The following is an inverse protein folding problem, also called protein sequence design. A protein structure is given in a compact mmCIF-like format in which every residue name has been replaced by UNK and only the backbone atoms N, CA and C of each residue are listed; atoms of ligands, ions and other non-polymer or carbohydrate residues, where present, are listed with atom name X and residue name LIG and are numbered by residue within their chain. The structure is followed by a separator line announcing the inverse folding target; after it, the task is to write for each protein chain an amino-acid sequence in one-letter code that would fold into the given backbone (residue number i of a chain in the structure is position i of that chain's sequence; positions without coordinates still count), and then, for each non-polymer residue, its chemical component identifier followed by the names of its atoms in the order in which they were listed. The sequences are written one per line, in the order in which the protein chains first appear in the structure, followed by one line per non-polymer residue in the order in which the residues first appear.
data_IF_136423151203
#
_entry.id   IF_136423151203
#
_cell.length_a   1.000
_cell.length_b   1.000
_cell.length_c   1.000
_cell.angle_alpha   90.00
_cell.angle_beta   90.00
_cell.angle_gamma   90.00
#
_symmetry.space_group_name_H-M   'P 1'
#
loop_
_entity.id
_entity.type
_entity.pdbx_description
1 polymer ?
#
# COMPACT_ATOMS: atom_id res chain seq x y z
N UNK A 1 11.10 9.19 -4.63
CA UNK A 1 9.89 9.19 -5.98
C UNK A 1 8.32 9.22 -5.35
N UNK A 2 8.16 9.83 -4.42
CA UNK A 2 6.32 9.98 -4.25
C UNK A 2 5.83 8.84 -5.46
N UNK A 3 4.58 8.34 -5.37
CA UNK A 3 4.56 7.39 -6.05
C UNK A 3 2.95 7.87 -7.15
N UNK A 4 3.30 9.01 -7.89
CA UNK A 4 2.91 10.12 -8.44
C UNK A 4 1.68 9.60 -9.14
N UNK A 5 1.74 8.43 -9.79
CA UNK A 5 0.76 7.25 -10.47
C UNK A 5 -0.54 6.82 -9.40
N UNK A 6 -0.48 6.78 -8.23
CA UNK A 6 -1.36 6.50 -7.53
C UNK A 6 -1.90 7.97 -6.56
N UNK A 7 -1.22 8.68 -6.84
CA UNK A 7 -2.09 9.67 -6.36
C UNK A 7 -2.42 10.74 -7.68
N UNK A 8 -2.61 10.16 -8.85
CA UNK A 8 -3.29 10.63 -10.03
C UNK A 8 -4.54 9.88 -10.24
N UNK A 9 -4.32 8.48 -10.15
CA UNK A 9 -5.57 7.57 -9.74
C UNK A 9 -6.35 7.54 -8.86
N UNK A 10 -6.10 8.09 -7.71
CA UNK A 10 -6.70 8.69 -6.20
C UNK A 10 -7.77 9.84 -6.94
N UNK A 11 -7.27 10.75 -7.28
CA UNK A 11 -7.38 12.37 -8.01
C UNK A 11 -8.76 11.70 -8.94
N UNK A 12 -8.20 10.82 -9.85
CA UNK A 12 -9.21 10.82 -11.07
C UNK A 12 -10.66 9.77 -10.70
N UNK A 13 -10.04 8.91 -9.67
CA UNK A 13 -11.53 8.21 -8.86
C UNK A 13 -12.13 8.78 -8.42
N UNK A 14 -11.78 9.94 -7.10
CA UNK A 14 -12.56 11.23 -6.66
C UNK A 14 -13.53 11.76 -7.91
N UNK A 15 -12.46 12.44 -8.51
CA UNK A 15 -13.25 13.19 -10.30
C UNK A 15 -14.32 12.38 -10.59
N UNK A 16 -13.89 11.10 -10.52
CA UNK A 16 -15.53 10.41 -11.75
C UNK A 16 -16.34 10.26 -10.74
N UNK A 17 -16.40 9.39 -9.46
CA UNK A 17 -17.27 9.09 -8.64
C UNK A 17 -17.85 9.96 -7.43
N UNK A 18 -17.40 10.91 -7.11
CA UNK A 18 -17.50 11.84 -6.20
C UNK A 18 -18.27 11.23 -4.52
N UNK A 19 -17.55 10.45 -4.13
CA UNK A 19 -17.68 9.83 -2.64
C UNK A 19 -18.27 11.14 -1.67
N UNK A 20 -19.27 10.37 -0.69
CA UNK A 20 -19.34 11.70 0.50
C UNK A 20 -18.64 11.88 1.36
N UNK A 21 -17.56 11.06 1.68
CA UNK A 21 -16.22 11.30 2.45
C UNK A 21 -14.82 10.37 2.05
N UNK A 22 -13.89 10.69 2.89
CA UNK A 22 -12.44 10.50 2.37
C UNK A 22 -12.72 9.03 3.02
N UNK A 23 -13.29 8.75 4.05
CA UNK A 23 -13.05 6.82 4.21
C UNK A 23 -13.65 6.00 2.82
N UNK A 24 -14.57 6.38 2.64
CA UNK A 24 -15.10 5.69 1.25
C UNK A 24 -14.89 5.86 0.29
N UNK A 25 -14.38 7.25 0.05
CA UNK A 25 -13.11 7.00 -1.18
C UNK A 25 -11.66 6.60 -1.14
N UNK A 26 -10.64 6.60 0.37
CA UNK A 26 -10.07 5.44 0.00
C UNK A 26 -10.47 3.65 0.07
N UNK A 27 -11.18 3.46 0.64
CA UNK A 27 -11.80 1.94 0.51
C UNK A 27 -11.96 1.40 -1.01
N UNK A 28 -12.81 2.36 -1.62
CA UNK A 28 -13.52 2.17 -2.67
C UNK A 28 -12.15 2.36 -3.33
N UNK A 29 -11.48 2.73 -3.52
CA UNK A 29 -10.35 3.46 -4.29
C UNK A 29 -9.38 2.17 -4.38
N UNK A 30 -9.39 1.72 -2.74
CA UNK A 30 -8.85 0.36 -2.33
C UNK A 30 -8.60 -1.04 -3.36
N UNK A 31 -10.46 -1.10 -4.30
CA UNK A 31 -10.91 -1.92 -4.77
C UNK A 31 -10.72 -1.84 -6.61
N UNK A 32 -11.42 -0.51 -6.65
CA UNK A 32 -11.93 -0.34 -7.89
C UNK A 32 -10.75 0.51 -8.33
N UNK A 33 -9.94 1.20 -8.02
CA UNK A 33 -8.65 2.35 -8.52
C UNK A 33 -7.88 1.40 -9.53
N UNK A 34 -7.90 2.00 -10.60
CA UNK A 34 -6.84 1.92 -11.78
C UNK A 34 -7.75 1.18 -13.04
N UNK A 35 -9.01 0.67 -12.46
CA UNK A 35 -9.94 0.58 -13.61
C UNK A 35 -10.80 1.51 -15.00
N UNK A 36 -10.80 2.53 -13.94
CA UNK A 36 -11.53 3.92 -14.88
C UNK A 36 -12.92 3.46 -15.56
N UNK A 37 -13.52 3.07 -14.66
CA UNK A 37 -14.87 2.58 -14.27
C UNK A 37 -15.65 3.75 -13.77
N UNK A 38 -16.96 4.33 -13.68
CA UNK A 38 -17.98 4.77 -12.70
C UNK A 38 -18.17 3.69 -11.71
N UNK A 39 -18.17 4.77 -10.17
CA UNK A 39 -18.56 3.62 -9.28
C UNK A 39 -19.57 4.48 -8.33
N UNK A 40 -20.84 3.81 -8.58
CA UNK A 40 -21.88 4.35 -7.56
C UNK A 40 -21.47 4.36 -5.92
N UNK A 41 -20.86 5.26 -5.55
CA UNK A 41 -20.56 4.86 -4.13
C UNK A 41 -21.41 5.33 -2.75
N UNK A 42 -22.55 5.17 -3.54
CA UNK A 42 -23.99 4.93 -2.72
C UNK A 42 -24.11 3.41 -2.41
N UNK A 43 -23.89 2.58 -3.23
CA UNK A 43 -24.10 1.08 -3.44
C UNK A 43 -23.14 0.92 -2.21
N UNK A 44 -23.69 -0.34 -1.74
CA UNK A 44 -22.71 -1.30 -1.19
C UNK A 44 -21.85 -1.97 -2.10
N UNK A 45 -20.18 -1.91 -1.15
CA UNK A 45 -19.33 -3.18 -2.26
C UNK A 45 -19.68 -4.22 -3.00
N UNK A 46 -20.56 -5.12 -2.27
CA UNK A 46 -20.89 -6.36 -2.81
C UNK A 46 -21.84 -6.18 -4.03
N UNK A 47 -22.79 -4.77 -4.02
CA UNK A 47 -23.81 -4.71 -5.26
C UNK A 47 -22.45 -4.20 -6.09
N UNK A 48 -22.01 -3.53 -5.87
CA UNK A 48 -20.86 -2.93 -7.21
C UNK A 48 -19.59 -4.21 -7.98
N UNK A 49 -19.50 -5.15 -6.82
CA UNK A 49 -18.74 -6.25 -7.27
C UNK A 49 -19.40 -7.02 -8.27
N UNK A 50 -21.15 -7.13 -7.88
CA UNK A 50 -21.95 -7.85 -8.50
C UNK A 50 -21.91 -7.18 -10.07
N UNK A 51 -22.14 -6.08 -10.31
CA UNK A 51 -22.36 -5.44 -11.37
C UNK A 51 -20.86 -4.75 -12.41
N UNK A 52 -19.96 -4.65 -11.51
CA UNK A 52 -18.55 -3.64 -12.16
C UNK A 52 -17.66 -5.02 -12.22
N UNK A 53 -17.40 -6.27 -11.83
CA UNK A 53 -16.56 -7.12 -11.72
C UNK A 53 -17.27 -8.36 -12.24
N UNK A 54 -18.60 -9.17 -11.60
CA UNK A 54 -18.69 -10.27 -12.13
C UNK A 54 -19.58 -10.38 -12.93
N UNK A 55 -20.13 -9.72 -13.02
CA UNK A 55 -20.91 -9.17 -14.52
C UNK A 55 -20.00 -9.41 -16.22
N UNK A 56 -19.04 -9.03 -15.69
CA UNK A 56 -17.77 -8.69 -16.55
C UNK A 56 -16.46 -9.53 -16.52
N UNK A 57 -16.75 -10.49 -15.34
CA UNK A 57 -15.81 -11.05 -15.25
C UNK A 57 -14.48 -11.94 -16.16
N UNK A 58 -15.45 -12.52 -17.20
CA UNK A 58 -14.89 -13.38 -18.61
C UNK A 58 -13.98 -12.32 -18.78
N UNK A 59 -14.27 -10.87 -19.23
CA UNK A 59 -13.76 -9.69 -20.00
C UNK A 59 -12.54 -9.25 -19.14
N UNK A 60 -12.66 -9.43 -17.92
CA UNK A 60 -11.55 -8.59 -16.99
C UNK A 60 -10.51 -10.11 -16.74
N UNK A 61 -10.97 -11.54 -16.69
CA UNK A 61 -10.55 -12.17 -16.83
C UNK A 61 -9.46 -12.38 -17.74
N UNK A 62 -9.81 -12.07 -18.94
CA UNK A 62 -8.95 -12.10 -20.41
C UNK A 62 -7.73 -10.93 -20.13
N UNK A 63 -8.23 -9.88 -20.04
CA UNK A 63 -7.53 -8.65 -19.53
C UNK A 63 -6.32 -9.42 -18.98
N UNK A 64 -6.27 -9.87 -17.21
CA UNK A 64 -5.65 -10.27 -16.84
C UNK A 64 -4.98 -11.42 -17.15
N UNK A 65 -5.33 -12.01 -18.03
CA UNK A 65 -4.36 -13.60 -18.70
C UNK A 65 -3.51 -12.64 -19.75
N UNK A 66 -4.29 -11.14 -20.39
CA UNK A 66 -3.37 -10.85 -21.44
C UNK A 66 -1.84 -9.86 -20.80
N UNK A 67 -2.20 -9.40 -19.43
CA UNK A 67 -1.34 -8.66 -18.77
C UNK A 67 -0.42 -9.66 -18.35
N UNK A 68 -0.26 -11.23 -17.75
CA UNK A 68 0.26 -11.93 -17.21
C UNK A 68 1.25 -12.45 -18.09
N UNK A 69 0.97 -12.39 -20.00
CA UNK A 69 0.88 -13.75 -21.06
C UNK A 69 0.47 -14.90 -20.59
N UNK A 70 -0.48 -15.05 -19.66
CA UNK A 70 -1.12 -15.80 -19.10
C UNK A 70 -0.05 -16.98 -18.21
N UNK A 71 1.21 -16.57 -17.77
CA UNK A 71 2.39 -17.27 -17.50
C UNK A 71 1.98 -17.80 -16.01
N UNK A 72 1.96 -19.09 -15.66
CA UNK A 72 1.90 -19.42 -14.32
C UNK A 72 2.65 -18.73 -13.31
N UNK A 73 4.15 -18.62 -13.67
CA UNK A 73 4.97 -17.92 -12.70
C UNK A 73 4.40 -16.63 -12.06
N UNK A 74 4.62 -15.54 -13.08
CA UNK A 74 3.69 -13.88 -13.22
C UNK A 74 2.54 -14.01 -12.33
N UNK A 75 1.90 -14.96 -12.80
CA UNK A 75 0.14 -15.13 -11.65
C UNK A 75 0.39 -15.45 -10.43
N UNK A 76 1.19 -16.53 -9.94
CA UNK A 76 1.73 -17.03 -8.47
C UNK A 76 2.43 -15.92 -8.42
N UNK A 77 3.75 -15.00 -8.64
CA UNK A 77 4.45 -13.59 -7.95
C UNK A 77 3.41 -13.12 -7.43
N UNK A 78 2.14 -12.60 -8.37
CA UNK A 78 1.73 -11.64 -8.11
C UNK A 78 0.81 -11.60 -6.79
N UNK A 79 -0.19 -13.13 -7.07
CA UNK A 79 -0.61 -13.42 -6.08
C UNK A 79 -0.12 -13.74 -4.44
N UNK A 80 1.67 -14.36 -4.54
CA UNK A 80 2.68 -13.83 -3.34
C UNK A 80 2.60 -12.62 -2.88
N UNK A 81 2.71 -11.21 -3.65
CA UNK A 81 3.20 -10.29 -3.63
C UNK A 81 1.72 -9.68 -2.94
N UNK A 82 0.59 -9.90 -3.20
CA UNK A 82 -0.76 -9.24 -2.69
C UNK A 82 -0.89 -9.86 -1.54
N UNK A 83 -1.04 -10.87 -0.94
CA UNK A 83 -1.16 -11.27 0.21
C UNK A 83 0.16 -11.37 1.41
N UNK A 84 1.21 -11.79 0.90
CA UNK A 84 2.10 -11.46 1.56
C UNK A 84 3.02 -10.46 2.52
N UNK A 85 3.84 -10.45 2.57
CA UNK A 85 4.66 -9.08 3.32
C UNK A 85 5.59 -8.04 2.19
N UNK A 86 4.79 -8.22 0.80
CA UNK A 86 5.38 -7.87 -0.53
C UNK A 86 7.54 -7.64 -0.47
N UNK A 87 7.42 -8.44 0.47
CA UNK A 87 9.36 -8.65 0.71
C UNK A 87 10.01 -9.47 -0.39
N UNK A 88 10.50 -8.92 -1.74
CA UNK A 88 10.81 -10.27 -2.92
C UNK A 88 11.08 -11.41 -2.71
N UNK A 89 12.28 -11.51 -1.23
CA UNK A 89 12.50 -13.21 -1.90
C UNK A 89 11.36 -14.26 -0.57
N UNK A 90 10.66 -13.40 -0.01
CA UNK A 90 9.13 -13.84 0.75
C UNK A 90 8.53 -14.36 -0.11
N UNK A 91 8.01 -13.60 -0.96
CA UNK A 91 6.92 -13.67 -2.13
C UNK A 91 7.75 -14.48 -3.39
N UNK A 92 8.77 -15.00 -3.62
CA UNK A 92 9.36 -15.63 -4.26
C UNK A 92 9.32 -17.29 -3.97
N UNK A 93 9.42 -17.32 -2.50
CA UNK A 93 9.65 -18.88 -1.51
C UNK A 93 7.63 -18.70 -1.63
N UNK A 94 6.95 -17.70 -1.38
CA UNK A 94 5.27 -18.17 -1.22
C UNK A 94 4.89 -18.67 -2.48
N UNK A 95 5.46 -17.93 -3.97
CA UNK A 95 5.27 -18.35 -5.15
C UNK A 95 6.01 -19.50 -5.72
N UNK A 96 6.46 -20.10 -4.43
CA UNK A 96 7.20 -21.41 -5.05
C UNK A 96 8.18 -21.33 -6.12
N UNK A 97 8.60 -20.46 -6.39
CA UNK A 97 9.95 -19.91 -7.43
C UNK A 97 11.30 -19.68 -6.52
N UNK A 98 12.18 -19.63 -7.70
CA UNK A 98 13.85 -19.31 -7.05
C UNK A 98 14.35 -18.22 -7.87
N UNK A 99 15.48 -17.58 -7.57
CA UNK A 99 16.15 -16.40 -7.59
C UNK A 99 16.02 -16.28 -9.56
N UNK A 100 16.29 -17.46 -10.38
CA UNK A 100 16.20 -17.22 -11.83
C UNK A 100 15.05 -16.71 -12.64
N UNK A 101 14.04 -17.88 -11.93
CA UNK A 101 12.50 -17.52 -12.38
C UNK A 101 11.51 -16.27 -11.81
N UNK A 102 11.46 -16.30 -10.62
CA UNK A 102 11.44 -15.22 -10.00
C UNK A 102 11.78 -14.14 -9.84
N UNK A 103 13.12 -14.15 -10.38
CA UNK A 103 14.06 -12.62 -11.13
C UNK A 103 13.37 -11.59 -12.23
N UNK A 104 13.29 -13.23 -13.57
CA UNK A 104 12.53 -12.96 -14.63
C UNK A 104 10.78 -12.50 -14.64
N UNK A 105 10.16 -12.91 -13.88
CA UNK A 105 8.39 -12.51 -13.43
C UNK A 105 8.74 -10.87 -12.90
N UNK A 106 9.79 -10.73 -11.67
CA UNK A 106 9.35 -9.93 -11.52
C UNK A 106 9.91 -8.51 -12.30
N UNK A 107 10.79 -8.32 -13.02
CA UNK A 107 11.38 -7.70 -14.45
C UNK A 107 10.51 -7.68 -15.16
N UNK A 108 9.75 -8.31 -15.42
CA UNK A 108 8.75 -8.41 -16.27
C UNK A 108 7.11 -7.44 -16.16
N UNK A 109 7.14 -8.04 -14.82
CA UNK A 109 5.87 -7.32 -14.18
C UNK A 109 6.27 -5.98 -14.20
N UNK A 110 7.26 -5.52 -13.67
CA UNK A 110 7.89 -4.29 -13.52
C UNK A 110 7.77 -3.24 -15.02
N UNK A 111 8.68 -4.14 -16.26
CA UNK A 111 8.28 -3.76 -16.98
C UNK A 111 6.94 -3.08 -18.01
N UNK A 112 6.18 -4.25 -17.07
CA UNK A 112 4.68 -3.67 -17.80
C UNK A 112 3.87 -2.87 -17.13
N UNK A 113 5.11 -2.54 -15.76
CA UNK A 113 4.34 -1.53 -15.06
C UNK A 113 3.24 -1.56 -14.01
N UNK A 114 2.59 -3.09 -13.88
CA UNK A 114 2.05 -3.53 -12.93
C UNK A 114 2.92 -3.50 -11.32
N UNK A 115 3.69 -3.64 -11.14
CA UNK A 115 4.68 -3.51 -10.12
C UNK A 115 5.43 -2.32 -10.39
N UNK A 116 6.14 -1.99 -9.12
CA UNK A 116 7.34 -1.14 -8.87
C UNK A 116 7.64 -1.56 -7.41
N UNK A 117 9.50 -0.96 -7.31
CA UNK A 117 10.38 -1.85 -6.28
C UNK A 117 10.37 -0.59 -5.38
N UNK A 118 9.60 -0.65 -4.08
CA UNK A 118 10.49 0.41 -2.51
C UNK A 118 11.96 -0.61 -2.46
N UNK A 119 12.92 0.14 -2.74
CA UNK A 119 14.10 0.21 -2.13
C UNK A 119 13.96 0.16 -0.77
N UNK A 120 14.65 -0.87 0.17
CA UNK A 120 15.02 -1.26 1.12
C UNK A 120 16.29 0.16 1.43
N UNK A 121 15.87 1.00 2.85
CA UNK A 121 17.10 1.69 3.52
C UNK A 121 17.54 0.75 5.19
N UNK A 122 17.28 -0.32 4.93
CA UNK A 122 18.72 -1.64 6.12
C UNK A 122 20.02 -1.13 5.38
N UNK A 123 20.77 -0.51 6.01
CA UNK A 123 22.11 -0.39 6.56
C UNK A 123 22.75 -2.17 6.10
N UNK A 124 23.42 -2.45 5.89
CA UNK A 124 24.65 -3.89 5.53
C UNK A 124 25.15 -4.07 6.89
N UNK A 125 24.77 -5.18 7.27
CA UNK A 125 25.56 -5.34 8.49
C UNK A 125 26.93 -4.68 8.78
N UNK A 126 27.69 -5.46 7.04
CA UNK A 126 28.92 -5.50 7.13
C UNK A 126 29.57 -4.07 6.94
N UNK A 127 28.70 -3.01 6.60
CA UNK A 127 29.28 -1.88 6.77
C UNK A 127 29.37 -1.09 8.03
N UNK A 128 28.51 -1.59 9.43
CA UNK A 128 28.71 -1.56 10.79
C UNK A 128 30.11 -2.22 12.01
N UNK A 129 30.70 -3.57 11.17
CA UNK A 129 32.00 -4.18 11.39
C UNK A 129 32.91 -4.82 10.47
N UNK A 130 33.69 -3.52 10.11
CA UNK A 130 34.67 -4.42 9.77
C UNK A 130 35.79 -5.78 9.78
N UNK A 131 35.07 -5.79 11.20
CA UNK A 131 36.77 -6.27 12.05
C UNK A 131 36.33 -7.55 13.06
N UNK A 132 34.73 -8.26 12.93
CA UNK A 132 34.16 -9.21 13.52
C UNK A 132 33.39 -9.75 13.03
N UNK A 133 33.78 -11.33 13.28
CA UNK A 133 32.76 -11.95 12.86
C UNK A 133 31.25 -12.16 13.43
N UNK A 134 30.61 -11.26 12.37
CA UNK A 134 29.20 -11.74 12.72
C UNK A 134 28.10 -13.00 13.17
N UNK A 135 27.49 -12.91 13.51
CA UNK A 135 26.50 -13.92 14.39
C UNK A 135 25.68 -14.34 13.12
N UNK A 136 25.55 -15.41 13.42
CA UNK A 136 24.83 -16.27 12.19
C UNK A 136 23.61 -16.20 11.66
N UNK A 137 22.87 -15.28 12.31
CA UNK A 137 21.37 -15.01 12.13
C UNK A 137 21.68 -13.63 10.90
N UNK A 138 22.30 -12.56 11.62
CA UNK A 138 22.93 -11.48 10.70
C UNK A 138 23.59 -11.57 9.50
N UNK A 139 25.08 -12.87 9.60
CA UNK A 139 25.03 -13.11 8.03
C UNK A 139 24.78 -14.27 7.79
N UNK A 140 22.90 -14.50 7.72
CA UNK A 140 22.32 -15.13 6.83
C UNK A 140 20.65 -13.75 6.66
N UNK A 141 21.18 -13.14 6.97
CA UNK A 141 19.66 -11.82 6.90
C UNK A 141 20.18 -11.18 5.42
N UNK A 142 19.28 -11.33 4.54
CA UNK A 142 19.24 -10.90 2.96
C UNK A 142 18.36 -9.45 3.19
N UNK A 143 18.93 -8.26 3.21
CA UNK A 143 18.23 -7.31 2.57
C UNK A 143 17.17 -7.79 1.65
N UNK A 144 16.07 -7.53 1.69
CA UNK A 144 14.79 -7.66 0.90
C UNK A 144 14.37 -6.54 0.39
N UNK A 145 14.45 -5.98 -0.61
CA UNK A 145 13.53 -4.60 -1.45
C UNK A 145 12.14 -5.13 -0.94
N UNK A 146 11.32 -4.16 -0.87
CA UNK A 146 9.75 -4.95 -1.06
C UNK A 146 9.03 -4.27 -2.68
N UNK A 147 7.93 -3.95 -2.57
CA UNK A 147 7.07 -4.28 -4.40
C UNK A 147 5.83 -3.53 -3.99
N UNK A 148 5.47 -2.69 -4.71
CA UNK A 148 4.32 -2.12 -4.63
C UNK A 148 3.89 -2.04 -5.62
N UNK A 149 1.86 -2.47 -5.72
CA UNK A 149 1.33 -2.83 -6.43
C UNK A 149 1.03 -0.77 -7.38
N UNK A 150 0.96 -1.22 -8.88
CA UNK A 150 1.00 -0.02 -9.48
C UNK A 150 -0.49 0.42 -9.67
N UNK A 151 -1.48 -0.60 -9.67
CA UNK A 151 -2.54 -0.26 -9.71
C UNK A 151 -3.53 -1.30 -8.89
N UNK A 152 -4.09 -0.07 -8.17
CA UNK A 152 -5.17 -1.20 -6.56
C UNK A 152 -5.71 -2.03 -6.97
N UNK A 153 -6.36 -2.30 -7.99
CA UNK A 153 -7.45 -3.50 -8.79
C UNK A 153 -6.89 -4.42 -8.82
N UNK A 154 -5.38 -4.25 -9.55
CA UNK A 154 -4.42 -5.52 -9.62
C UNK A 154 -4.22 -6.26 -8.57
N UNK A 155 -3.96 -5.79 -7.46
CA UNK A 155 -3.69 -6.03 -6.23
C UNK A 155 -5.04 -6.66 -5.62
N UNK A 156 -6.25 -5.67 -6.03
CA UNK A 156 -7.50 -6.37 -5.20
C UNK A 156 -7.56 -8.16 -6.26
N UNK A 157 -7.55 -7.87 -7.41
CA UNK A 157 -7.77 -9.01 -8.40
C UNK A 157 -6.78 -10.36 -7.68
N UNK A 158 -5.41 -10.16 -7.43
CA UNK A 158 -4.47 -11.09 -7.23
C UNK A 158 -4.70 -11.62 -5.25
N UNK A 159 -5.15 -10.47 -4.60
CA UNK A 159 -5.94 -10.95 -3.37
C UNK A 159 -6.72 -11.67 -3.09
N UNK A 160 -7.76 -11.10 -4.10
CA UNK A 160 -9.50 -11.72 -3.28
C UNK A 160 -9.93 -12.73 -4.10
N UNK A 161 -9.97 -12.22 -5.43
CA UNK A 161 -10.58 -12.81 -7.20
C UNK A 161 -9.89 -13.98 -7.04
N UNK A 162 -8.97 -13.92 -7.40
CA UNK A 162 -7.69 -15.01 -8.06
C UNK A 162 -7.71 -16.39 -7.68
N UNK A 163 -8.00 -16.44 -5.61
CA UNK A 163 -8.16 -17.35 -5.05
C UNK A 163 -9.42 -17.98 -5.22
N UNK A 164 -10.36 -17.22 -5.49
CA UNK A 164 -11.64 -17.91 -5.70
C UNK A 164 -12.35 -18.24 -6.83
N UNK A 165 -11.03 -18.06 -8.39
CA UNK A 165 -11.72 -18.00 -9.61
C UNK A 165 -12.81 -18.73 -9.87
N UNK A 166 -12.59 -19.88 -9.35
CA UNK A 166 -13.40 -21.15 -10.13
C UNK A 166 -14.94 -20.85 -9.28
N UNK A 167 -15.10 -20.57 -8.41
CA UNK A 167 -16.38 -20.24 -7.42
C UNK A 167 -17.15 -19.01 -8.15
N UNK A 168 -16.36 -18.18 -8.85
CA UNK A 168 -16.56 -16.52 -9.20
C UNK A 168 -17.21 -17.19 -10.75
N UNK A 169 -16.49 -17.97 -11.44
CA UNK A 169 -16.80 -18.54 -12.65
C UNK A 169 -18.29 -19.29 -12.47
N UNK A 170 -18.41 -19.98 -11.71
CA UNK A 170 -19.40 -20.54 -11.54
C UNK A 170 -20.60 -20.13 -10.78
N UNK A 171 -20.71 -18.35 -10.83
CA UNK A 171 -21.44 -17.87 -10.03
C UNK A 171 -21.85 -18.08 -8.46
N UNK A 172 -20.98 -18.69 -7.73
CA UNK A 172 -20.66 -19.11 -6.54
C UNK A 172 -19.76 -18.06 -5.69
N UNK A 173 -20.86 -17.42 -5.31
CA UNK A 173 -19.78 -15.60 -4.22
C UNK A 173 -20.26 -15.85 -2.67
N UNK A 174 -20.52 -17.13 -2.18
CA UNK A 174 -20.65 -17.20 -0.61
C UNK A 174 -18.68 -17.36 -0.33
N UNK A 175 -17.96 -18.14 -0.60
CA UNK A 175 -16.79 -18.16 -0.16
C UNK A 175 -16.00 -16.73 -0.27
N UNK A 176 -16.23 -16.21 -1.72
CA UNK A 176 -15.54 -14.73 -1.68
C UNK A 176 -15.94 -14.09 -0.77
N UNK A 177 -17.19 -13.50 -0.72
CA UNK A 177 -17.66 -12.39 0.49
C UNK A 177 -17.19 -12.63 1.70
N UNK A 178 -17.61 -13.81 2.38
CA UNK A 178 -17.08 -14.15 3.81
C UNK A 178 -15.38 -13.77 3.56
N UNK A 179 -14.47 -13.94 2.75
CA UNK A 179 -13.16 -14.23 2.45
C UNK A 179 -13.34 -12.02 2.94
N UNK A 180 -13.95 -11.58 1.54
CA UNK A 180 -13.60 -10.08 1.98
C UNK A 180 -14.17 -9.55 3.09
N UNK A 181 -15.56 -10.07 3.69
CA UNK A 181 -15.78 -9.32 4.74
C UNK A 181 -14.75 -9.77 5.72
N UNK A 182 -14.17 -10.48 6.14
CA UNK A 182 -13.13 -10.90 7.23
C UNK A 182 -11.73 -10.11 6.67
N UNK A 183 -11.23 -9.84 5.57
CA UNK A 183 -9.86 -9.29 5.64
C UNK A 183 -10.20 -7.94 4.36
N UNK A 184 -11.22 -7.48 4.36
CA UNK A 184 -11.31 -5.89 3.82
C UNK A 184 -10.34 -4.82 4.95
N UNK A 185 -10.75 -5.09 5.85
CA UNK A 185 -9.95 -3.24 6.87
C UNK A 185 -8.36 -3.74 6.48
N UNK A 186 -7.70 -4.86 6.73
CA UNK A 186 -6.45 -5.16 6.52
C UNK A 186 -5.86 -4.98 5.61
N UNK A 187 -6.32 -5.70 4.30
CA UNK A 187 -6.49 -5.29 2.81
C UNK A 187 -6.50 -3.69 2.60
N UNK A 188 -6.94 -2.96 3.11
CA UNK A 188 -7.24 -1.33 2.81
C UNK A 188 -5.97 -0.61 3.65
N UNK A 189 -5.54 -0.98 4.66
CA UNK A 189 -4.74 -0.60 5.31
C UNK A 189 -3.17 -0.30 4.64
N UNK A 190 -2.86 -0.97 3.23
CA UNK A 190 -1.57 -0.82 2.68
C UNK A 190 -1.64 0.38 1.56
N UNK A 191 -3.25 0.56 0.89
CA UNK A 191 -3.42 1.32 0.14
C UNK A 191 -3.54 2.85 1.07
N UNK A 192 -4.04 2.57 2.34
CA UNK A 192 -4.11 3.91 3.37
C UNK A 192 -2.49 4.46 3.63
N UNK A 193 -1.89 3.69 4.14
CA UNK A 193 -0.09 4.00 4.00
C UNK A 193 0.39 4.73 3.33
N UNK A 194 0.53 4.06 2.13
CA UNK A 194 0.70 4.64 0.65
C UNK A 194 -0.10 5.85 0.68
N UNK A 195 -1.07 6.37 0.90
CA UNK A 195 -1.45 7.61 0.64
C UNK A 195 -1.37 8.38 1.93
N UNK A 196 -1.03 8.05 2.73
CA UNK A 196 -0.34 8.76 4.12
C UNK A 196 0.66 8.79 3.99
N UNK A 197 1.77 8.16 3.29
CA UNK A 197 2.75 8.66 2.81
C UNK A 197 2.95 9.54 1.88
N UNK A 198 1.70 9.83 0.63
CA UNK A 198 1.91 11.20 -0.14
C UNK A 198 1.18 12.11 0.75
N UNK A 199 0.55 12.14 1.27
CA UNK A 199 -0.36 13.47 2.26
C UNK A 199 0.84 14.04 3.38
N UNK A 200 1.73 13.41 3.79
CA UNK A 200 2.76 13.56 4.30
C UNK A 200 4.07 14.47 3.38
N UNK A 201 4.37 14.02 2.63
CA UNK A 201 5.10 14.76 1.02
C UNK A 201 4.28 15.57 0.87
N UNK A 202 3.02 15.73 0.50
CA UNK A 202 2.18 16.87 0.00
C UNK A 202 2.56 17.97 1.24
N UNK A 203 2.66 17.70 2.46
CA UNK A 203 2.20 18.75 3.73
C UNK A 203 3.91 19.65 3.68
N UNK A 204 4.53 18.44 3.45
CA UNK A 204 6.16 18.87 3.39
C UNK A 204 6.86 19.58 2.21
N UNK A 205 6.12 19.45 1.10
CA UNK A 205 6.47 20.26 0.12
C UNK A 205 7.63 21.17 -0.09
N UNK A 206 7.48 22.34 0.78
CA UNK A 206 8.25 23.41 0.78
C UNK A 206 9.63 22.92 1.34
N UNK A 207 9.80 21.49 2.04
CA UNK A 207 11.43 21.49 2.30
C UNK A 207 12.05 20.72 2.04
N UNK A 208 11.98 20.70 0.51
CA UNK A 208 12.69 19.36 -1.04
C UNK A 208 12.78 17.72 0.19
N UNK A 209 12.09 17.05 -0.25
CA UNK A 209 11.90 15.61 0.13
C UNK A 209 13.28 15.51 -0.59
N UNK A 210 14.43 14.51 0.13
CA UNK A 210 15.38 13.53 -0.38
C UNK A 210 14.64 12.25 -0.41
N UNK A 211 14.37 11.58 0.42
CA UNK A 211 13.88 10.68 0.21
C UNK A 211 12.67 10.36 1.44
N UNK A 212 11.24 9.46 0.85
CA UNK A 212 10.11 9.08 1.30
C UNK A 212 10.07 7.48 1.16
N UNK A 213 8.81 7.21 1.71
CA UNK A 213 9.14 5.87 1.80
C UNK A 213 8.90 5.07 3.00
N UNK A 214 8.38 3.52 3.15
CA UNK A 214 8.50 2.52 4.78
C UNK A 214 10.52 2.44 4.73
N UNK A 215 10.19 2.25 6.28
CA UNK A 215 11.49 1.20 6.47
C UNK A 215 11.02 0.30 7.24
N UNK A 216 12.25 -1.04 6.61
CA UNK A 216 11.83 -2.55 7.31
C UNK A 216 13.48 -2.43 7.49
N UNK A 217 13.69 -3.72 8.54
CA UNK A 217 15.13 -4.99 8.45
C UNK A 217 14.05 -5.82 9.06
N UNK A 218 15.04 -6.86 9.53
CA UNK A 218 14.25 -8.54 9.95
C UNK A 218 13.22 -8.48 11.07
N UNK A 219 13.59 -7.32 11.73
CA UNK A 219 12.87 -7.14 13.63
C UNK A 219 11.77 -5.90 13.68
N UNK A 220 12.36 -4.66 13.08
CA UNK A 220 11.66 -3.27 12.91
C UNK A 220 11.14 -3.43 11.76
N UNK A 221 9.71 -2.29 11.32
CA UNK A 221 9.09 -1.75 10.44
C UNK A 221 7.85 -0.37 10.69
N UNK A 222 8.61 0.37 10.03
CA UNK A 222 7.72 1.56 9.94
C UNK A 222 7.62 2.07 8.92
N UNK A 223 6.17 2.06 9.14
CA UNK A 223 4.78 2.30 7.77
C UNK A 223 5.61 3.77 6.28
N UNK A 224 6.17 5.07 7.32
CA UNK A 224 6.81 6.03 6.86
C UNK A 224 8.06 6.70 7.66
N UNK A 225 9.17 6.79 6.62
CA UNK A 225 10.47 7.33 7.23
C UNK A 225 10.52 8.21 5.93
N UNK A 226 10.54 9.86 6.29
CA UNK A 226 10.79 10.91 5.55
C UNK A 226 11.97 11.57 5.79
N UNK A 227 12.58 11.81 5.13
CA UNK A 227 13.84 12.77 5.25
C UNK A 227 14.41 13.43 3.98
N UNK A 228 14.00 14.63 4.40
CA UNK A 228 13.90 16.36 3.75
C UNK A 228 15.41 16.63 3.71
N UNK A 229 15.82 17.22 2.25
CA UNK A 229 17.59 17.72 2.34
C UNK A 229 18.35 18.27 2.93
N UNK A 230 17.30 19.09 3.93
CA UNK A 230 17.93 19.69 5.13
C UNK A 230 17.96 18.41 6.40
N UNK A 231 17.99 17.30 6.66
CA UNK A 231 17.99 16.56 7.18
C UNK A 231 17.11 16.50 8.32
N UNK A 232 16.05 16.50 7.74
CA UNK A 232 14.59 16.64 8.87
C UNK A 232 14.00 15.00 8.85
N UNK A 233 14.05 14.85 9.84
CA UNK A 233 13.57 12.93 9.64
C UNK A 233 11.91 12.77 10.54
N UNK A 234 11.34 12.56 9.38
CA UNK A 234 9.56 12.66 9.83
C UNK A 234 9.33 11.04 9.80
N UNK A 235 8.49 10.59 10.96
CA UNK A 235 8.20 9.26 11.23
C UNK A 235 7.01 8.98 11.08
N UNK A 236 6.15 8.29 9.84
CA UNK A 236 4.59 8.02 10.43
C UNK A 236 4.13 7.08 10.63
N UNK A 237 3.40 6.25 11.23
CA UNK A 237 2.43 5.54 11.71
C UNK A 237 1.25 5.57 11.00
N UNK A 238 0.42 4.35 10.61
CA UNK A 238 -1.16 4.29 9.72
C UNK A 238 -1.73 3.23 10.45
N UNK A 239 -3.00 3.70 11.02
CA UNK A 239 -4.04 2.69 11.27
C UNK A 239 -5.29 3.26 11.15
N UNK A 240 -5.64 1.87 10.14
CA UNK A 240 -6.62 1.81 9.31
C UNK A 240 -7.77 0.73 10.05
N UNK A 241 -8.46 1.04 10.79
CA UNK A 241 -9.37 0.24 12.15
C UNK A 241 -10.74 1.23 12.13
N UNK A 242 -11.38 0.25 13.04
CA UNK A 242 -12.49 1.11 13.10
C UNK A 242 -12.36 1.20 14.61
N UNK A 243 -11.33 1.57 15.76
CA UNK A 243 -10.94 2.20 17.03
C UNK A 243 -10.27 3.21 16.87
N UNK A 244 -10.55 4.13 17.99
CA UNK A 244 -9.58 5.42 17.78
C UNK A 244 -8.52 5.02 18.04
N UNK A 245 -7.20 6.02 17.16
CA UNK A 245 -5.38 5.60 17.85
C UNK A 245 -5.40 6.43 18.86
N UNK A 246 -4.87 5.30 20.23
CA UNK A 246 -4.48 5.89 21.48
C UNK A 246 -3.34 6.14 22.06
N UNK A 247 -2.81 6.65 22.98
CA UNK A 247 -1.47 6.86 23.45
C UNK A 247 -0.31 5.93 23.38
N UNK A 248 -0.89 4.50 23.31
CA UNK A 248 0.18 3.23 23.22
C UNK A 248 0.73 3.16 22.30
N UNK A 249 -0.06 3.61 21.14
CA UNK A 249 0.14 3.30 19.65
C UNK A 249 1.78 4.84 19.51
N UNK A 250 1.63 6.10 20.31
CA UNK A 250 2.53 6.95 19.92
C UNK A 250 4.28 6.35 20.52
N UNK A 251 3.79 5.70 22.29
CA UNK A 251 4.63 5.09 22.72
C UNK A 251 5.36 4.31 22.02
N UNK A 252 4.82 3.15 21.16
CA UNK A 252 5.31 2.07 19.97
C UNK A 252 6.65 2.51 19.38
N UNK A 253 5.83 3.98 18.74
CA UNK A 253 6.53 4.25 17.47
C UNK A 253 7.86 4.86 18.15
N UNK A 254 7.57 5.44 19.01
CA UNK A 254 8.96 6.05 19.52
C UNK A 254 9.42 4.97 19.98
N UNK A 255 9.31 3.91 20.80
CA UNK A 255 10.28 3.01 21.14
C UNK A 255 10.48 2.04 19.17
N UNK A 256 10.39 2.09 18.36
CA UNK A 256 11.10 1.84 17.03
C UNK A 256 11.92 2.82 16.94
N UNK A 257 12.04 4.09 16.99
CA UNK A 257 12.66 5.05 16.51
C UNK A 257 13.92 4.65 17.53
N UNK A 258 14.01 4.84 18.99
CA UNK A 258 15.14 4.60 19.58
C UNK A 258 15.81 2.87 19.23
N UNK A 259 15.05 1.93 18.78
CA UNK A 259 15.99 0.89 18.94
C UNK A 259 16.66 1.03 17.56
N UNK A 260 15.84 1.77 16.44
CA UNK A 260 16.81 2.55 15.26
C UNK A 260 17.62 3.26 15.32
N UNK A 261 17.85 4.20 16.28
CA UNK A 261 18.68 5.24 16.67
C UNK A 261 18.26 6.12 15.78
N UNK A 262 16.75 6.06 15.32
CA UNK A 262 16.41 7.23 14.79
C UNK A 262 16.03 8.49 15.61
N UNK A 263 16.06 9.71 15.27
CA UNK A 263 15.88 10.87 16.17
C UNK A 263 14.97 11.44 15.10
N UNK A 264 13.69 11.61 15.56
CA UNK A 264 12.53 12.46 14.26
C UNK A 264 12.58 13.70 14.94
N UNK A 265 12.61 14.17 14.29
CA UNK A 265 11.98 15.48 13.89
C UNK A 265 10.55 15.93 14.53
N UNK A 266 9.64 15.00 13.90
CA UNK A 266 7.98 14.82 14.15
C UNK A 266 7.74 13.63 13.86
N UNK A 267 6.91 13.10 14.98
CA UNK A 267 6.15 11.92 14.66
C UNK A 267 4.67 12.24 14.35
N UNK A 268 4.41 11.27 12.85
CA UNK A 268 2.68 11.53 12.18
C UNK A 268 2.41 10.70 12.74
N UNK A 269 0.96 10.63 12.73
CA UNK A 269 -0.28 9.37 13.06
C UNK A 269 -1.04 9.63 12.37
N UNK A 270 -1.57 9.01 11.50
CA UNK A 270 -2.49 8.95 10.38
C UNK A 270 -3.80 7.47 10.90
N UNK A 271 -5.12 7.87 11.05
CA UNK A 271 -6.04 6.92 11.62
C UNK A 271 -7.34 7.02 11.09
N UNK A 272 -7.62 5.97 10.67
CA UNK A 272 -9.89 6.25 9.77
C UNK A 272 -10.71 6.93 10.51
N UNK A 273 -10.15 6.52 12.39
CA UNK A 273 -11.42 6.79 12.66
C UNK A 273 -11.20 8.18 14.01
N UNK A 274 -9.47 8.27 13.91
CA UNK A 274 -8.96 9.55 14.76
C UNK A 274 -8.58 8.79 16.04
N UNK A 275 -8.45 10.19 16.99
CA UNK A 275 -7.76 9.64 18.35
C UNK A 275 -8.43 9.84 19.18
N UNK A 276 -8.11 8.99 20.59
CA UNK A 276 -8.50 9.46 22.04
C UNK A 276 -8.33 11.08 22.06
N UNK A 277 -8.52 11.43 23.23
CA UNK A 277 -9.12 13.04 24.08
C UNK A 277 -7.48 12.75 24.56
N UNK A 278 -7.33 11.59 25.54
CA UNK A 278 -5.58 11.91 25.35
C UNK A 278 -4.56 11.88 25.04
N UNK A 279 -4.69 11.29 23.41
CA UNK A 279 -3.49 11.46 22.62
C UNK A 279 -3.64 12.85 22.38
N UNK A 280 -4.99 13.24 21.77
CA UNK A 280 -4.83 14.94 21.36
C UNK A 280 -4.37 15.63 22.28
N UNK A 281 -4.43 15.91 23.31
CA UNK A 281 -3.18 16.72 24.42
C UNK A 281 -2.08 16.66 24.16
N UNK A 282 -1.67 15.75 23.36
CA UNK A 282 0.43 15.86 22.89
C UNK A 282 0.61 15.99 21.59
N UNK A 283 -0.74 16.59 20.90
CA UNK A 283 -0.34 17.26 19.20
C UNK A 283 0.34 18.61 19.89
N UNK A 284 1.48 18.44 18.62
CA UNK A 284 2.32 19.89 18.30
C UNK A 284 3.40 19.66 17.98
N UNK A 285 4.32 20.16 18.40
CA UNK A 285 6.24 20.23 17.68
C UNK A 285 6.47 18.69 17.08
N UNK A 286 6.19 18.26 18.20
CA UNK A 286 6.94 16.19 18.24
C UNK A 286 5.74 15.72 18.11
N UNK A 287 4.24 15.65 17.86
CA UNK A 287 3.29 15.08 17.26
C UNK A 287 2.36 15.55 16.31
N UNK A 288 1.91 14.73 14.95
CA UNK A 288 0.75 15.53 14.06
C UNK A 288 0.37 14.32 13.97
N UNK A 289 -1.36 15.19 14.05
CA UNK A 289 -1.97 13.56 13.80
C UNK A 289 -3.06 14.15 12.89
N UNK A 290 -3.52 13.04 11.94
CA UNK A 290 -3.97 13.25 10.44
C UNK A 290 -5.09 12.09 10.97
N UNK A 291 -6.27 12.31 10.14
CA UNK A 291 -7.56 11.43 9.84
C UNK A 291 -8.03 11.59 8.50
N UNK A 292 -9.19 10.73 8.25
CA UNK A 292 -9.13 10.53 6.96
C UNK A 292 -9.62 11.86 5.72
N UNK A 293 -10.34 12.89 6.90
CA UNK A 293 -10.75 13.71 6.36
C UNK A 293 -9.13 14.98 6.06
N UNK A 294 -8.40 14.64 6.54
CA UNK A 294 -7.71 15.31 5.98
C UNK A 294 -6.68 15.17 4.60
N UNK A 295 -7.49 13.91 4.21
CA UNK A 295 -7.14 13.37 2.41
C UNK A 295 -7.52 14.31 1.67
N UNK A 296 -9.02 14.88 1.75
CA UNK A 296 -9.48 15.97 1.21
C UNK A 296 -8.43 16.92 0.13
N UNK A 297 -7.36 16.99 0.93
CA UNK A 297 -6.19 18.25 0.64
C UNK A 297 -5.34 17.56 -0.46
N UNK A 298 -5.58 16.15 -0.98
CA UNK A 298 -4.72 15.51 -2.34
C UNK A 298 -5.94 15.46 -3.31
N UNK A 299 -7.07 15.75 -2.73
CA UNK A 299 -8.24 16.01 -4.14
C UNK A 299 -9.10 17.59 -4.13
N UNK A 300 -8.11 18.63 -3.55
CA UNK A 300 -8.57 20.37 -3.91
C UNK A 300 -8.44 20.73 -5.36
N UNK A 301 -7.92 19.93 -6.41
CA UNK A 301 -7.71 20.00 -7.77
C UNK A 301 -8.02 18.94 -8.59
N UNK A 302 -9.05 18.12 -8.13
CA UNK A 302 -9.06 16.30 -9.00
C UNK A 302 -10.45 16.94 -10.03
N UNK A 303 -11.21 18.17 -9.63
CA UNK A 303 -11.93 18.49 -10.81
C UNK A 303 -11.18 19.00 -12.50
N UNK A 304 -10.18 19.64 -11.90
CA UNK A 304 -9.38 19.91 -13.40
C UNK A 304 -8.87 18.99 -13.87
N UNK A 305 -8.61 17.62 -13.48
CA UNK A 305 -7.43 16.73 -13.93
C UNK A 305 -8.20 16.12 -15.23
N UNK A 306 -7.36 15.51 -16.02
CA UNK A 306 -7.89 14.70 -16.89
C UNK A 306 -7.88 13.23 -16.46
N UNK A 307 -9.20 12.72 -16.55
CA UNK A 307 -9.58 11.21 -15.86
C UNK A 307 -8.40 10.00 -16.33
N UNK A 308 -8.18 9.17 -15.73
CA UNK A 308 -7.17 8.07 -15.89
C UNK A 308 -7.74 7.69 -17.59
N UNK A 309 -7.20 7.26 -18.58
CA UNK A 309 -7.88 5.73 -18.99
C UNK A 309 -7.35 4.40 -18.30
N UNK A 310 -8.97 3.63 -18.67
CA UNK A 310 -8.55 2.08 -17.59
C UNK A 310 -7.41 1.95 -17.94
N UNK A 311 -6.58 0.83 -16.86
CA UNK A 311 -5.44 -0.06 -17.32
C UNK A 311 -5.40 -0.93 -18.22
N UNK A 312 -7.14 -1.25 -18.65
CA UNK A 312 -7.43 -2.04 -19.92
C UNK A 312 -7.15 -1.83 -21.05
N UNK A 313 -6.95 -0.06 -21.59
CA UNK A 313 -7.18 0.00 -22.93
C UNK A 313 -6.25 1.35 -23.36
#
# INVERSE_FOLDING_TARGET
MTNYKLLEQFRSFYARNYPDDMEIQIEYFSIFGGLGVDVDTQKSIPDLLHGLIFDNFENISKNIRQLTLDDKNNKRLLRALAIGDRRIFSAFNRAGLNNSNGGRCLNYLQEKGLIQIEYSREEPARSLNNYSKLKREVARHRISHKVLFTYPFIRFWFYFIAPHYHEIANKDYESFFKNLQEKQNSYTSLVFEELSEILLNYNLRDAEILSSGSYWDANIEIDILTITKDEKTYVGECKWTNHKVNKSEWSKILEKCERLEIKPTQIILFSKRGFSKELKLNQGKDLALYTSSDFEALVKNAKSQKLIKSLFN
#
